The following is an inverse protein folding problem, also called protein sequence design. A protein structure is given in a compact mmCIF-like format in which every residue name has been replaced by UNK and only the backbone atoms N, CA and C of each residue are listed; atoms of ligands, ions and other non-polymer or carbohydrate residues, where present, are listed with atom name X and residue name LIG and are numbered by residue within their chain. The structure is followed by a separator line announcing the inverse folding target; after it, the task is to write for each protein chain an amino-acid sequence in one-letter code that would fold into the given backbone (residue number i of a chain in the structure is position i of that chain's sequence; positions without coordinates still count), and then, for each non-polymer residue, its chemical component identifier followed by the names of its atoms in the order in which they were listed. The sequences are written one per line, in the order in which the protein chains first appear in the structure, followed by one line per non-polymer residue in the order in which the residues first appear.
data_IF_237298089614
#
_entry.id   IF_237298089614
#
_cell.length_a   1.000
_cell.length_b   1.000
_cell.length_c   1.000
_cell.angle_alpha   90.00
_cell.angle_beta   90.00
_cell.angle_gamma   90.00
#
_symmetry.space_group_name_H-M   'P 1'
#
loop_
_entity.id
_entity.type
_entity.pdbx_description
1 polymer ?
#
# COMPACT_ATOMS: atom_id res chain seq x y z
N UNK A 1 11.89 12.00 10.59
CA UNK A 1 11.55 11.09 9.03
C UNK A 1 10.12 11.10 9.25
N UNK A 2 9.13 11.67 7.85
CA UNK A 2 7.66 12.04 8.42
C UNK A 2 7.27 10.61 8.11
N UNK A 3 5.93 10.53 8.43
CA UNK A 3 5.49 9.07 8.49
C UNK A 3 5.13 8.34 6.75
N UNK A 4 4.84 9.50 6.15
CA UNK A 4 5.03 9.28 4.71
C UNK A 4 6.73 8.49 3.90
N UNK A 5 7.57 8.84 4.44
CA UNK A 5 8.61 8.11 3.98
C UNK A 5 8.75 7.09 5.09
N UNK A 6 8.17 6.69 5.89
CA UNK A 6 7.86 5.29 6.28
C UNK A 6 7.31 3.92 5.77
N UNK A 7 5.92 4.78 5.58
CA UNK A 7 5.40 4.03 4.75
C UNK A 7 5.88 3.60 3.32
N UNK A 8 6.31 4.61 2.53
CA UNK A 8 7.06 3.89 1.50
C UNK A 8 7.77 3.04 1.62
N UNK A 9 8.87 2.83 2.23
CA UNK A 9 9.88 2.12 2.80
C UNK A 9 9.24 0.27 2.83
N UNK A 10 8.08 0.32 3.38
CA UNK A 10 7.36 -0.80 3.68
C UNK A 10 6.35 -1.12 2.60
N UNK A 11 6.14 -0.35 1.36
CA UNK A 11 5.22 -0.78 0.35
C UNK A 11 6.54 -1.16 -0.63
N UNK A 12 7.91 -0.40 -0.64
CA UNK A 12 8.53 -1.01 -1.61
C UNK A 12 9.01 -2.28 -1.10
N UNK A 13 9.31 -2.65 0.13
CA UNK A 13 10.02 -3.95 0.55
C UNK A 13 9.09 -4.89 -0.09
N UNK A 14 7.57 -4.33 0.44
CA UNK A 14 6.68 -5.28 0.01
C UNK A 14 5.98 -5.43 -1.19
N UNK A 15 6.54 -5.04 -1.99
CA UNK A 15 6.47 -4.91 -3.88
C UNK A 15 7.76 -5.86 -3.90
N UNK A 16 8.91 -5.75 -3.74
CA UNK A 16 9.83 -6.42 -4.10
C UNK A 16 10.18 -7.71 -3.55
N UNK A 17 9.47 -7.95 -2.56
CA UNK A 17 8.91 -9.09 -2.02
C UNK A 17 7.68 -10.08 -2.22
N UNK A 18 7.10 -9.08 -2.69
CA UNK A 18 5.28 -9.34 -3.31
C UNK A 18 4.60 -10.56 -2.23
N UNK A 19 5.20 -9.58 -0.83
CA UNK A 19 4.08 -9.83 0.41
C UNK A 19 2.90 -9.05 0.25
N UNK A 20 1.70 -9.56 0.76
CA UNK A 20 1.10 -9.17 0.86
C UNK A 20 0.11 -7.93 1.99
N UNK A 21 -0.01 -7.10 1.72
CA UNK A 21 -0.18 -5.59 2.56
C UNK A 21 -1.76 -5.74 2.71
N UNK A 22 -1.74 -4.88 4.13
CA UNK A 22 -3.39 -4.10 4.45
C UNK A 22 -3.15 -2.93 4.63
N UNK A 23 -3.56 -2.29 3.76
CA UNK A 23 -3.61 -0.87 3.78
C UNK A 23 -4.89 -0.11 4.63
N UNK A 24 -4.88 1.06 5.41
CA UNK A 24 -6.17 1.26 6.14
C UNK A 24 -6.13 2.74 5.88
N UNK A 25 -7.43 3.12 5.21
CA UNK A 25 -7.58 4.62 4.91
C UNK A 25 -9.10 5.12 6.04
N UNK A 26 -9.01 6.17 6.28
CA UNK A 26 -10.29 6.45 7.13
C UNK A 26 -11.28 6.33 7.04
N UNK A 27 -11.97 5.35 6.24
CA UNK A 27 -13.30 4.53 6.46
C UNK A 27 -13.39 2.54 5.63
N UNK A 28 -12.09 2.68 5.05
CA UNK A 28 -12.05 1.53 3.95
C UNK A 28 -10.33 0.59 4.55
N UNK A 29 -10.29 -0.38 4.08
CA UNK A 29 -9.02 -1.19 4.36
C UNK A 29 -8.66 -1.81 2.96
N UNK A 30 -7.92 -2.01 2.32
CA UNK A 30 -7.35 -2.79 1.32
C UNK A 30 -6.64 -3.60 1.56
N UNK A 31 -6.46 -5.07 1.25
CA UNK A 31 -5.61 -6.06 1.15
C UNK A 31 -5.48 -6.28 -0.40
N UNK A 32 -4.15 -6.88 0.06
CA UNK A 32 -3.16 -6.84 -1.42
C UNK A 32 -1.93 -6.96 -1.79
N UNK A 33 -1.61 -7.47 -3.04
CA UNK A 33 0.31 -7.03 -3.48
C UNK A 33 0.41 -5.85 -3.77
N UNK A 34 1.74 -4.65 -3.71
CA UNK A 34 1.86 -4.23 -4.35
C UNK A 34 2.33 -4.17 -5.63
N UNK A 35 1.88 -3.61 -6.29
CA UNK A 35 2.17 -3.99 -7.74
C UNK A 35 3.14 -2.40 -8.14
N UNK A 36 2.75 -1.29 -8.51
CA UNK A 36 3.18 -0.70 -8.71
C UNK A 36 3.79 0.92 -7.23
N UNK A 37 4.59 1.58 -7.19
CA UNK A 37 4.95 2.59 -6.52
C UNK A 37 5.09 3.94 -7.46
N UNK A 38 3.94 4.94 -7.01
CA UNK A 38 4.13 5.96 -8.14
C UNK A 38 4.60 7.10 -7.06
N UNK A 39 4.95 8.62 -7.55
CA UNK A 39 4.92 9.86 -6.42
C UNK A 39 4.30 10.13 -5.54
N UNK A 40 2.64 9.94 -6.02
CA UNK A 40 1.63 9.96 -5.49
C UNK A 40 1.24 9.11 -4.87
N UNK A 41 0.57 7.87 -5.06
CA UNK A 41 -0.08 7.25 -4.82
C UNK A 41 0.52 5.74 -5.39
N UNK A 42 0.27 4.65 -4.90
CA UNK A 42 0.45 3.25 -4.75
C UNK A 42 -0.48 2.36 -4.91
N UNK A 43 -0.66 1.58 -5.94
CA UNK A 43 -1.23 0.66 -6.85
C UNK A 43 -1.08 -1.06 -6.19
N UNK A 44 -2.02 -1.76 -6.06
CA UNK A 44 -1.84 -2.91 -5.46
C UNK A 44 -3.01 -3.92 -6.37
N UNK A 45 -2.64 -5.28 -6.31
CA UNK A 45 -3.70 -5.60 -7.13
C UNK A 45 -4.53 -6.74 -5.47
N UNK A 46 -5.75 -6.46 -5.95
CA UNK A 46 -6.29 -7.16 -4.60
C UNK A 46 -6.56 -8.56 -4.35
N UNK A 47 -6.84 -8.76 -3.80
CA UNK A 47 -7.12 -10.08 -3.01
C UNK A 47 -8.37 -11.07 -4.02
N UNK A 48 -9.40 -10.07 -4.44
CA UNK A 48 -10.31 -10.62 -5.65
C UNK A 48 -9.76 -10.35 -7.06
N UNK A 49 -8.77 -10.15 -6.60
CA UNK A 49 -7.88 -9.74 -8.50
C UNK A 49 -8.01 -8.37 -9.00
N UNK A 50 -8.74 -7.40 -8.67
CA UNK A 50 -9.01 -6.04 -8.87
C UNK A 50 -7.94 -5.74 -8.87
N UNK A 51 -7.80 -4.35 -9.30
CA UNK A 51 -6.69 -3.11 -9.14
C UNK A 51 -7.31 -1.60 -8.27
N UNK A 52 -6.73 -1.78 -7.44
CA UNK A 52 -6.61 -1.06 -6.49
C UNK A 52 -5.68 0.61 -6.59
N UNK A 53 -6.20 1.75 -6.87
CA UNK A 53 -5.33 3.04 -6.91
C UNK A 53 -5.71 3.63 -5.81
N UNK A 54 -4.45 3.74 -4.89
CA UNK A 54 -4.23 4.08 -3.21
C UNK A 54 -3.69 5.94 -3.50
N UNK A 55 -3.99 6.94 -3.02
CA UNK A 55 -3.07 8.22 -2.70
C UNK A 55 -2.38 8.06 -1.48
N UNK A 56 -1.10 8.05 -1.71
CA UNK A 56 -0.21 8.02 -0.25
C UNK A 56 -0.82 8.97 0.82
N UNK A 57 -1.34 10.24 0.29
CA UNK A 57 -1.78 10.98 1.68
C UNK A 57 -2.99 10.67 2.44
N UNK A 58 -3.83 9.69 1.60
CA UNK A 58 -4.90 9.37 2.16
C UNK A 58 -4.58 7.89 3.21
N UNK A 59 -3.06 7.49 3.33
CA UNK A 59 -2.64 5.83 4.05
C UNK A 59 -2.97 6.59 5.73
N UNK A 60 -3.33 5.74 6.65
CA UNK A 60 -3.34 6.20 7.70
C UNK A 60 -2.96 5.06 8.31
N UNK A 61 -2.33 4.15 7.90
CA UNK A 61 -1.85 2.68 8.26
C UNK A 61 -1.38 1.64 7.68
N UNK A 62 -0.17 0.91 7.89
CA UNK A 62 -0.06 -0.33 6.53
C UNK A 62 0.26 -1.41 7.80
N UNK A 63 0.05 -2.57 7.27
CA UNK A 63 0.37 -3.91 8.33
C UNK A 63 0.94 -4.60 7.12
N UNK A 64 2.04 -5.44 7.32
CA UNK A 64 2.39 -6.62 6.55
C UNK A 64 2.10 -7.70 7.44
N UNK A 65 2.01 -8.90 6.62
CA UNK A 65 2.23 -10.48 7.00
C UNK A 65 2.95 -10.82 7.63
#
# INVERSE_FOLDING_TARGET
MSETNVFLVMLESSQQEQLPVRIFLTHHALSGIVTHIGTESVEIRTTEGQRGIILLNSIEAITGS
#
